data_IF_661330280882
#
_entry.id   IF_661330280882
#
_cell.length_a   1.000
_cell.length_b   1.000
_cell.length_c   1.000
_cell.angle_alpha   90.00
_cell.angle_beta   90.00
_cell.angle_gamma   90.00
#
_symmetry.space_group_name_H-M   'P 1'
#
loop_
_entity.id
_entity.type
_entity.pdbx_description
1 polymer ?
#
# COMPACT_ATOMS: atom_id res chain seq x y z
N UNK A 1 15.79 -1.30 36.96
CA UNK A 1 15.35 -0.93 36.25
C UNK A 1 15.01 -2.31 34.96
N UNK A 2 13.61 -2.31 34.95
CA UNK A 2 13.20 -3.65 34.39
C UNK A 2 13.33 -3.13 32.75
N UNK A 3 14.16 -4.15 31.85
CA UNK A 3 14.12 -3.92 30.42
C UNK A 3 12.83 -4.18 30.32
N UNK A 4 12.18 -2.73 29.82
CA UNK A 4 10.91 -2.61 29.13
C UNK A 4 10.78 -3.16 27.36
N UNK A 5 11.06 -4.60 27.62
CA UNK A 5 11.29 -5.64 26.20
C UNK A 5 10.23 -5.44 26.06
N UNK A 6 9.57 -4.53 24.44
CA UNK A 6 8.59 -4.67 23.97
C UNK A 6 7.51 -6.16 23.87
N UNK A 7 6.55 -6.31 24.23
CA UNK A 7 5.23 -7.56 23.85
C UNK A 7 6.29 -7.64 22.25
N UNK A 8 6.06 -9.40 22.47
CA UNK A 8 6.05 -9.75 20.41
C UNK A 8 4.49 -9.49 20.49
N UNK A 9 4.06 -9.91 19.73
CA UNK A 9 2.62 -9.76 18.68
C UNK A 9 2.69 -11.58 18.32
N UNK A 10 1.85 -12.19 18.59
CA UNK A 10 1.78 -13.62 18.27
C UNK A 10 0.62 -13.26 16.86
N UNK A 11 1.14 -13.62 16.11
CA UNK A 11 0.69 -13.32 14.85
C UNK A 11 0.48 -14.61 13.92
N UNK A 12 -0.51 -14.62 12.99
CA UNK A 12 -0.96 -15.72 12.20
C UNK A 12 -1.16 -15.09 10.40
N UNK A 13 -0.87 -15.85 9.62
CA UNK A 13 -1.03 -15.29 8.11
C UNK A 13 -2.71 -16.27 8.13
N UNK A 14 -3.43 -15.54 7.38
CA UNK A 14 -4.79 -15.88 6.51
C UNK A 14 -4.56 -15.62 5.21
N UNK A 15 -4.55 -16.43 4.17
CA UNK A 15 -3.92 -16.55 2.76
C UNK A 15 -3.15 -16.56 2.51
N UNK A 16 -2.53 -17.70 1.35
CA UNK A 16 -1.74 -17.18 0.44
C UNK A 16 -1.50 -17.17 -0.72
N UNK A 17 -3.05 -16.62 -1.27
CA UNK A 17 -3.31 -16.37 -2.58
C UNK A 17 -2.83 -14.92 -3.41
N UNK A 18 -2.70 -13.98 -2.37
CA UNK A 18 -2.15 -12.47 -2.98
C UNK A 18 -0.61 -12.75 -3.00
N UNK A 19 -0.02 -12.38 -4.19
CA UNK A 19 1.26 -12.22 -4.76
C UNK A 19 2.08 -12.17 -4.02
N UNK A 20 1.70 -11.09 -2.71
CA UNK A 20 2.64 -10.63 -1.61
C UNK A 20 3.05 -11.44 -0.96
N UNK A 21 1.98 -12.62 -0.27
CA UNK A 21 1.95 -13.17 0.79
C UNK A 21 3.06 -14.27 1.11
N UNK A 22 4.22 -14.19 0.48
CA UNK A 22 5.23 -15.31 0.70
C UNK A 22 6.74 -14.22 1.05
N UNK A 23 6.14 -12.85 0.46
CA UNK A 23 7.30 -11.83 0.80
C UNK A 23 6.69 -11.26 2.32
N UNK A 24 5.59 -11.37 2.46
CA UNK A 24 4.98 -10.64 3.94
C UNK A 24 5.80 -12.01 4.69
N UNK A 25 5.33 -12.67 4.46
CA UNK A 25 5.40 -14.14 5.22
C UNK A 25 7.21 -13.89 5.90
N UNK A 26 8.26 -13.63 4.95
CA UNK A 26 9.22 -13.83 4.78
C UNK A 26 9.90 -12.72 5.90
N UNK A 27 9.17 -11.31 5.88
CA UNK A 27 9.64 -10.55 6.24
C UNK A 27 9.31 -10.44 7.87
N UNK A 28 8.17 -11.39 8.24
CA UNK A 28 7.48 -11.47 9.20
C UNK A 28 8.46 -12.37 9.98
N UNK A 29 8.90 -13.52 9.63
CA UNK A 29 9.75 -14.04 9.93
C UNK A 29 11.21 -13.60 10.37
N UNK A 30 11.45 -12.54 9.40
CA UNK A 30 12.88 -11.57 9.77
C UNK A 30 12.96 -11.23 10.87
N UNK A 31 11.54 -10.73 11.50
CA UNK A 31 11.30 -9.81 12.40
C UNK A 31 11.27 -10.40 14.16
N UNK A 32 11.93 -11.38 14.47
CA UNK A 32 11.83 -12.19 15.77
C UNK A 32 11.37 -11.38 16.55
N UNK A 33 12.34 -10.17 16.85
CA UNK A 33 11.96 -9.13 18.00
C UNK A 33 10.61 -8.58 18.07
N UNK A 34 9.67 -8.74 17.07
CA UNK A 34 8.45 -7.98 17.08
C UNK A 34 7.40 -8.85 17.29
N UNK A 35 7.66 -10.06 16.34
CA UNK A 35 6.67 -11.14 15.67
C UNK A 35 7.12 -12.43 16.47
N UNK A 36 5.89 -13.40 16.61
CA UNK A 36 5.90 -14.87 16.74
C UNK A 36 5.08 -15.12 16.30
N UNK A 37 5.70 -15.61 14.63
CA UNK A 37 4.73 -16.51 13.76
C UNK A 37 4.46 -17.87 13.87
N UNK A 38 2.78 -17.94 14.31
CA UNK A 38 2.39 -19.16 15.16
C UNK A 38 1.84 -19.90 14.11
N UNK A 39 1.63 -19.60 12.98
CA UNK A 39 0.37 -20.46 11.69
C UNK A 39 0.63 -20.10 10.04
N UNK A 40 -0.08 -20.20 9.50
CA UNK A 40 -0.52 -20.24 8.44
C UNK A 40 -2.53 -20.61 7.70
N UNK A 41 -2.56 -20.16 7.65
CA UNK A 41 -4.10 -20.86 7.15
C UNK A 41 -4.47 -20.31 5.26
N UNK A 42 -4.76 -21.54 4.92
CA UNK A 42 -5.60 -21.63 3.20
C UNK A 42 -6.53 -22.21 2.64
N UNK A 43 -7.57 -21.81 2.66
CA UNK A 43 -8.49 -22.26 2.53
C UNK A 43 -9.00 -22.83 1.20
N UNK A 44 -8.49 -22.05 -0.22
CA UNK A 44 -8.59 -22.19 -1.58
C UNK A 44 -7.35 -23.20 -1.62
N UNK A 45 -8.42 -25.03 -2.32
CA UNK A 45 -7.22 -25.50 -2.88
C UNK A 45 -6.58 -24.96 -4.12
N UNK A 46 -6.82 -24.49 -4.51
CA UNK A 46 -5.67 -23.70 -5.91
C UNK A 46 -4.38 -23.22 -5.17
N UNK A 47 -4.69 -22.18 -4.46
CA UNK A 47 -3.64 -21.38 -4.02
C UNK A 47 -3.12 -22.38 -2.99
N UNK A 48 -3.60 -23.09 -1.95
CA UNK A 48 -2.91 -24.15 -1.30
C UNK A 48 -1.48 -25.23 -2.20
N UNK A 49 -2.25 -25.46 -3.04
CA UNK A 49 -1.93 -26.73 -4.11
C UNK A 49 -0.37 -25.81 -4.23
N UNK A 50 -0.75 -24.45 -5.30
CA UNK A 50 0.33 -23.77 -5.98
C UNK A 50 1.27 -23.12 -4.73
N UNK A 51 1.36 -22.94 -3.64
CA UNK A 51 2.14 -22.01 -2.94
C UNK A 51 2.78 -22.55 -1.52
N UNK A 52 1.85 -23.54 -1.31
CA UNK A 52 2.04 -24.22 0.47
C UNK A 52 3.17 -24.24 0.83
N UNK A 53 4.56 -25.13 -0.69
CA UNK A 53 5.76 -25.78 -0.24
C UNK A 53 6.68 -24.55 -0.42
N UNK A 54 6.57 -22.84 -0.67
CA UNK A 54 6.84 -21.66 -1.32
C UNK A 54 8.04 -21.64 0.68
N UNK A 55 9.35 -21.52 0.07
CA UNK A 55 10.35 -21.58 1.18
C UNK A 55 10.27 -20.62 2.59
N UNK A 56 9.15 -19.55 2.07
CA UNK A 56 8.42 -18.46 2.97
C UNK A 56 7.71 -19.23 4.24
N UNK A 57 7.17 -20.28 3.76
CA UNK A 57 6.01 -21.14 4.81
C UNK A 57 6.98 -22.23 5.42
N UNK A 58 8.16 -22.69 5.16
CA UNK A 58 8.60 -23.89 5.74
C UNK A 58 9.00 -24.02 7.10
N UNK A 59 7.81 -24.95 7.59
CA UNK A 59 8.22 -24.74 8.71
C UNK A 59 6.93 -24.77 9.72
N UNK A 60 6.02 -24.14 8.80
CA UNK A 60 5.18 -23.36 9.82
C UNK A 60 4.18 -24.38 10.23
N UNK A 61 2.97 -24.23 10.24
CA UNK A 61 1.81 -25.45 10.22
C UNK A 61 0.90 -24.29 9.80
N UNK A 62 0.21 -25.26 8.46
CA UNK A 62 -1.12 -25.00 7.77
C UNK A 62 -2.20 -25.42 8.59
N UNK A 63 -2.86 -24.92 9.24
CA UNK A 63 -4.19 -25.30 10.11
C UNK A 63 -5.05 -23.98 9.37
N UNK A 64 -6.34 -24.71 9.41
CA UNK A 64 -7.46 -23.94 9.37
C UNK A 64 -7.89 -22.51 9.71
N UNK A 65 -9.36 -21.90 9.34
CA UNK A 65 -9.24 -20.46 9.90
C UNK A 65 -9.79 -21.01 11.18
N UNK A 66 -10.45 -21.91 11.47
CA UNK A 66 -11.04 -21.84 12.96
C UNK A 66 -10.13 -22.60 13.98
N UNK A 67 -8.66 -23.39 13.45
CA UNK A 67 -7.80 -23.53 14.51
C UNK A 67 -7.17 -22.15 14.77
N UNK A 68 -6.53 -21.34 13.21
CA UNK A 68 -6.06 -19.92 13.90
C UNK A 68 -6.51 -19.32 15.16
N UNK A 69 -8.31 -19.16 14.99
CA UNK A 69 -8.85 -18.44 15.74
C UNK A 69 -8.83 -19.01 17.17
N UNK A 70 -8.27 -20.39 17.22
CA UNK A 70 -8.53 -21.17 18.48
C UNK A 70 -7.02 -20.64 19.31
N UNK A 71 -5.79 -20.23 18.74
CA UNK A 71 -4.73 -20.20 19.55
C UNK A 71 -4.66 -18.61 20.31
N UNK A 72 -4.49 -19.66 21.64
CA UNK A 72 -4.38 -18.75 22.58
C UNK A 72 -3.47 -17.33 22.58
N UNK A 73 -4.28 -16.28 22.95
CA UNK A 73 -3.49 -15.03 22.91
C UNK A 73 -2.66 -14.91 21.35
N UNK A 74 -3.87 -14.81 21.17
CA UNK A 74 -3.34 -14.31 19.12
C UNK A 74 -3.87 -13.10 19.28
N UNK A 75 -2.62 -12.03 18.70
CA UNK A 75 -2.65 -10.72 18.55
C UNK A 75 -3.29 -10.25 17.36
N UNK A 76 -2.94 -10.81 16.83
CA UNK A 76 -2.70 -9.71 15.04
C UNK A 76 -3.39 -11.39 13.91
N UNK A 77 -3.62 -10.51 12.66
CA UNK A 77 -3.71 -11.16 11.40
C UNK A 77 -2.89 -10.65 10.42
N UNK A 78 -1.84 -11.34 9.40
CA UNK A 78 -1.48 -10.66 8.54
C UNK A 78 -2.80 -11.22 7.02
N UNK A 79 -3.26 -10.73 6.26
CA UNK A 79 -4.19 -11.31 5.57
C UNK A 79 -3.96 -11.35 4.16
N UNK A 80 -3.53 -12.00 3.49
CA UNK A 80 -3.12 -12.28 2.04
C UNK A 80 -3.82 -13.19 0.97
N UNK A 81 -5.32 -13.38 1.48
CA UNK A 81 -5.93 -14.21 0.49
C UNK A 81 -5.88 -13.54 -0.87
N UNK A 82 -6.53 -14.12 -1.76
CA UNK A 82 -7.29 -13.72 -3.02
C UNK A 82 -8.13 -12.25 -2.60
N UNK A 83 -7.38 -11.29 -3.93
CA UNK A 83 -7.79 -10.26 -3.88
C UNK A 83 -9.97 -9.90 -3.88
N UNK A 84 -10.25 -10.70 -4.09
CA UNK A 84 -12.05 -10.86 -3.75
C UNK A 84 -12.46 -11.38 -2.35
N UNK A 85 -11.82 -12.36 -1.79
CA UNK A 85 -11.58 -12.54 -0.50
C UNK A 85 -11.15 -11.69 0.94
N UNK A 86 -10.01 -10.44 0.37
CA UNK A 86 -9.54 -9.97 1.56
C UNK A 86 -10.51 -9.45 2.49
N UNK A 87 -11.41 -8.63 2.29
CA UNK A 87 -12.89 -7.93 2.82
C UNK A 87 -13.47 -9.18 4.04
N UNK A 88 -13.59 -9.96 3.39
CA UNK A 88 -14.90 -11.05 4.14
C UNK A 88 -13.79 -11.64 5.18
N UNK A 89 -12.56 -11.95 4.77
CA UNK A 89 -11.52 -12.53 5.95
C UNK A 89 -11.24 -11.49 7.01
N UNK A 90 -11.00 -10.47 6.34
CA UNK A 90 -10.81 -9.24 7.32
C UNK A 90 -11.82 -8.84 7.78
N UNK A 91 -13.19 -8.92 8.01
CA UNK A 91 -14.23 -8.59 8.67
C UNK A 91 -14.48 -9.91 10.12
N UNK A 92 -14.00 -11.01 9.68
CA UNK A 92 -14.00 -12.13 10.67
C UNK A 92 -13.01 -12.34 11.64
N UNK A 93 -11.66 -11.57 10.99
CA UNK A 93 -10.96 -11.28 12.02
C UNK A 93 -11.05 -10.51 12.97
N UNK A 94 -11.91 -9.11 12.22
CA UNK A 94 -11.94 -7.90 13.47
C UNK A 94 -12.98 -8.68 13.99
N UNK A 95 -14.29 -8.92 13.87
CA UNK A 95 -15.18 -9.44 14.79
C UNK A 95 -14.76 -10.59 16.18
N UNK A 96 -13.28 -10.80 15.49
CA UNK A 96 -12.91 -11.49 17.03
C UNK A 96 -11.82 -10.80 17.84
N UNK A 97 -11.75 -9.61 17.42
CA UNK A 97 -10.92 -8.83 18.04
C UNK A 97 -9.15 -8.72 17.65
N UNK A 98 -9.05 -9.28 16.41
CA UNK A 98 -7.54 -9.03 16.15
C UNK A 98 -7.21 -7.98 15.33
N UNK A 99 -6.04 -7.61 15.36
CA UNK A 99 -5.36 -6.66 15.08
C UNK A 99 -5.13 -7.13 13.20
N UNK A 100 -5.11 -5.89 12.48
CA UNK A 100 -5.40 -6.55 11.15
C UNK A 100 -4.05 -5.67 10.64
N UNK A 101 -3.00 -6.53 10.02
CA UNK A 101 -2.24 -6.03 8.59
C UNK A 101 -2.86 -6.59 7.23
N UNK A 102 -3.55 -5.68 6.12
CA UNK A 102 -4.51 -6.38 5.43
C UNK A 102 -3.73 -5.97 4.07
N UNK A 103 -3.35 -6.69 2.81
CA UNK A 103 -3.09 -6.65 1.87
C UNK A 103 -4.54 -5.94 0.89
N UNK A 104 -3.64 -4.99 -0.17
CA UNK A 104 -4.24 -3.82 -0.87
C UNK A 104 -4.55 -4.40 -2.39
N UNK A 105 -5.43 -4.04 -3.19
CA UNK A 105 -6.46 -2.72 -2.51
C UNK A 105 -7.61 -3.68 -1.45
N UNK A 106 -8.76 -2.97 -0.93
CA UNK A 106 -9.55 -3.88 -0.04
C UNK A 106 -10.79 -4.87 -0.44
N UNK A 107 -10.74 -5.11 -1.80
CA UNK A 107 -11.69 -5.91 -2.37
C UNK A 107 -13.21 -4.56 -3.41
N UNK A 108 -14.10 -4.63 -3.84
CA UNK A 108 -14.45 -4.02 -4.66
C UNK A 108 -16.04 -3.84 -3.67
N UNK A 109 -15.76 -4.41 -2.54
CA UNK A 109 -17.28 -3.75 -1.99
C UNK A 109 -16.57 -2.73 -0.90
N UNK A 110 -17.44 -1.43 -0.95
CA UNK A 110 -17.20 -0.53 -0.56
C UNK A 110 -18.33 -0.75 1.28
N UNK A 111 -19.50 -0.85 1.14
CA UNK A 111 -19.58 -1.54 2.16
C UNK A 111 -19.16 -2.22 3.42
N UNK A 112 -18.99 -3.30 2.89
CA UNK A 112 -17.71 -4.31 3.82
C UNK A 112 -16.66 -3.80 4.24
N UNK A 113 -16.25 -3.06 3.56
CA UNK A 113 -14.39 -2.26 4.04
C UNK A 113 -15.21 -0.98 4.84
N UNK A 114 -16.50 -0.40 4.79
CA UNK A 114 -17.21 0.76 4.95
C UNK A 114 -17.14 -0.39 6.94
N UNK A 115 -18.04 -1.55 6.67
CA UNK A 115 -18.29 -2.19 7.90
C UNK A 115 -17.21 -2.40 8.75
N UNK A 116 -15.55 -2.71 8.27
CA UNK A 116 -14.49 -3.44 8.58
C UNK A 116 -13.60 -1.74 9.67
N UNK A 117 -13.80 -0.95 8.59
CA UNK A 117 -13.43 0.16 9.70
C UNK A 117 -13.84 0.52 10.64
N UNK A 118 -15.24 0.59 10.46
CA UNK A 118 -16.19 0.71 12.17
C UNK A 118 -16.00 0.18 13.16
N UNK A 119 -15.79 -1.58 12.61
CA UNK A 119 -15.56 -2.54 13.55
C UNK A 119 -14.18 -2.37 14.21
N UNK A 120 -13.08 -2.14 14.02
CA UNK A 120 -11.55 -1.65 14.19
C UNK A 120 -11.64 -0.12 14.85
N UNK A 121 -12.89 0.54 14.29
CA UNK A 121 -12.90 1.76 15.84
C UNK A 121 -13.73 1.62 16.74
N UNK A 122 -14.74 0.60 16.88
CA UNK A 122 -15.22 0.37 17.99
C UNK A 122 -14.60 -0.62 18.91
N UNK A 123 -13.80 -1.07 18.41
CA UNK A 123 -12.93 -2.53 19.29
C UNK A 123 -11.57 -2.05 18.96
N UNK A 124 -11.20 -0.76 18.97
CA UNK A 124 -9.59 -0.16 19.12
C UNK A 124 -8.16 -1.05 18.73
N UNK A 125 -8.97 -1.63 17.28
CA UNK A 125 -7.72 -2.47 16.68
C UNK A 125 -7.27 -1.94 15.79
N UNK A 126 -5.63 -2.18 15.85
CA UNK A 126 -4.86 -1.69 14.59
C UNK A 126 -5.41 -2.19 13.62
N UNK A 127 -5.31 -1.50 12.32
CA UNK A 127 -5.69 -1.67 11.42
C UNK A 127 -5.03 -1.30 10.31
N UNK A 128 -3.86 -1.42 9.55
CA UNK A 128 -3.23 -1.33 8.67
C UNK A 128 -3.64 -2.09 6.88
N UNK A 129 -3.48 -1.16 6.02
CA UNK A 129 -3.68 -1.47 4.71
C UNK A 129 -2.22 -1.48 4.37
N UNK A 130 -1.75 -2.18 3.05
CA UNK A 130 0.13 -2.67 3.05
C UNK A 130 0.15 -1.64 1.72
N UNK A 131 -0.23 -0.40 1.73
CA UNK A 131 0.56 0.58 0.43
C UNK A 131 1.78 0.79 1.70
N UNK A 132 3.07 -0.02 0.47
CA UNK A 132 4.30 0.35 0.49
C UNK A 132 4.88 1.67 0.68
N UNK A 133 4.15 2.72 -0.23
CA UNK A 133 4.71 4.09 -0.69
C UNK A 133 4.94 4.83 0.22
N UNK A 134 3.82 4.91 1.61
CA UNK A 134 4.21 5.45 2.65
C UNK A 134 5.12 5.28 2.89
N UNK A 135 5.94 4.09 3.20
CA UNK A 135 7.33 4.20 3.79
C UNK A 135 8.38 3.84 2.63
N UNK A 136 8.29 4.17 1.47
CA UNK A 136 9.26 5.06 0.24
C UNK A 136 9.91 6.54 1.00
N UNK A 137 11.39 6.54 1.65
CA UNK A 137 12.37 7.43 1.40
C UNK A 137 11.81 8.76 1.11
N UNK A 138 12.07 8.68 -0.22
CA UNK A 138 11.98 9.55 -0.89
C UNK A 138 10.64 10.16 -1.41
N UNK A 139 9.58 9.92 -0.96
CA UNK A 139 7.88 10.15 -0.90
C UNK A 139 8.03 10.53 0.36
N UNK A 140 8.33 10.36 1.72
CA UNK A 140 8.83 10.67 2.71
C UNK A 140 9.46 12.00 2.99
N UNK A 141 10.36 12.18 2.25
CA UNK A 141 11.11 13.45 2.10
C UNK A 141 10.58 14.37 1.55
N UNK A 142 9.60 13.64 0.39
CA UNK A 142 8.33 15.13 -0.29
C UNK A 142 7.14 15.55 0.72
N UNK A 143 6.88 14.60 1.08
CA UNK A 143 5.64 14.60 2.11
C UNK A 143 5.94 15.92 3.36
N UNK A 144 7.46 15.25 3.92
CA UNK A 144 7.57 16.46 4.80
C UNK A 144 8.20 17.84 4.75
N UNK A 145 8.46 18.18 3.39
CA UNK A 145 9.09 19.34 2.02
C UNK A 145 7.63 20.00 2.34
N UNK A 146 6.61 19.29 1.72
CA UNK A 146 5.18 19.60 1.41
C UNK A 146 4.62 20.44 3.05
N UNK A 147 4.56 19.51 4.33
CA UNK A 147 4.50 20.10 5.15
C UNK A 147 5.11 20.95 5.85
N UNK A 148 5.98 21.11 5.54
CA UNK A 148 6.98 22.19 6.31
C UNK A 148 6.84 23.23 5.14
N UNK A 149 5.92 23.51 4.40
CA UNK A 149 5.92 24.75 3.56
C UNK A 149 6.83 25.11 2.76
N UNK A 150 7.71 24.04 2.25
CA UNK A 150 8.81 24.14 1.45
C UNK A 150 8.41 24.97 0.10
N UNK A 151 7.78 24.42 -0.75
CA UNK A 151 7.27 24.82 -2.00
C UNK A 151 5.77 25.20 -2.11
N UNK A 152 5.37 25.94 -0.89
CA UNK A 152 4.17 26.67 -0.67
C UNK A 152 2.78 25.84 -0.99
N UNK A 153 1.94 26.51 -1.25
CA UNK A 153 0.64 25.66 -1.53
C UNK A 153 0.36 24.74 -2.70
N UNK A 154 0.45 23.51 -2.98
CA UNK A 154 0.07 22.77 -3.86
C UNK A 154 -0.62 22.95 -5.02
N UNK A 155 -0.53 23.42 -6.23
CA UNK A 155 -1.60 23.32 -7.41
C UNK A 155 -1.94 22.42 -8.36
N UNK A 156 -0.76 21.62 -8.34
CA UNK A 156 -0.90 20.66 -9.17
C UNK A 156 0.26 19.61 -8.83
N UNK A 157 -0.39 18.24 -9.38
CA UNK A 157 0.25 16.67 -8.91
C UNK A 157 0.25 16.01 -9.98
N UNK A 158 1.50 15.46 -10.66
CA UNK A 158 1.47 14.04 -11.38
C UNK A 158 2.03 12.68 -11.14
N UNK A 159 1.65 12.15 -11.32
CA UNK A 159 1.74 10.65 -10.67
C UNK A 159 1.63 9.60 -11.51
N UNK A 160 2.27 8.76 -11.87
CA UNK A 160 2.41 7.55 -12.79
C UNK A 160 2.88 6.26 -11.91
N UNK A 161 2.26 5.32 -12.42
CA UNK A 161 2.83 3.81 -12.24
C UNK A 161 2.35 3.16 -13.40
N UNK A 162 3.82 2.94 -13.64
CA UNK A 162 4.10 2.16 -15.15
C UNK A 162 4.35 0.89 -15.10
N UNK A 163 4.12 -0.40 -16.30
CA UNK A 163 5.39 -1.50 -15.97
C UNK A 163 4.55 -2.05 -17.29
N UNK A 164 5.43 -3.16 -17.62
CA UNK A 164 4.88 -4.34 -18.74
C UNK A 164 4.82 -5.34 -18.37
N UNK A 165 3.38 -5.33 -18.65
CA UNK A 165 2.88 -7.21 -18.64
C UNK A 165 2.31 -7.71 -19.76
N UNK A 166 2.91 -7.12 -20.72
CA UNK A 166 2.19 -7.62 -22.10
C UNK A 166 2.81 -9.09 -22.67
N UNK A 167 3.25 -9.49 -22.06
CA UNK A 167 3.97 -10.95 -22.12
C UNK A 167 3.34 -11.92 -20.79
N UNK A 168 2.66 -11.39 -19.77
CA UNK A 168 2.11 -12.14 -18.82
C UNK A 168 0.48 -12.61 -18.47
N UNK A 169 0.22 -13.41 -19.63
CA UNK A 169 -0.95 -13.38 -20.10
C UNK A 169 -1.89 -13.81 -19.00
N UNK A 170 -1.72 -14.72 -17.98
CA UNK A 170 -1.83 -15.24 -16.70
C UNK A 170 -2.27 -14.12 -15.60
N UNK A 171 -1.29 -13.42 -15.41
CA UNK A 171 -1.41 -11.65 -14.71
C UNK A 171 -2.39 -11.04 -14.88
N UNK A 172 -2.36 -10.53 -16.38
CA UNK A 172 -3.88 -9.84 -17.22
C UNK A 172 -4.94 -10.69 -17.31
N UNK A 173 -4.91 -11.79 -16.82
CA UNK A 173 -6.23 -12.49 -16.43
C UNK A 173 -6.83 -12.13 -15.60
N UNK A 174 -5.92 -12.44 -14.42
CA UNK A 174 -6.07 -11.88 -12.84
C UNK A 174 -6.72 -10.76 -13.05
N UNK A 175 -5.69 -9.55 -13.08
CA UNK A 175 -5.90 -7.53 -13.41
C UNK A 175 -7.70 -7.92 -13.77
N UNK A 176 -7.93 -8.50 -14.95
CA UNK A 176 -9.63 -8.48 -15.45
C UNK A 176 -10.43 -8.91 -15.05
N UNK A 177 -10.39 -9.38 -14.12
CA UNK A 177 -11.54 -10.42 -12.74
C UNK A 177 -12.15 -8.58 -11.92
N UNK A 178 -11.37 -7.54 -12.15
CA UNK A 178 -11.44 -6.43 -11.41
C UNK A 178 -12.04 -5.10 -12.22
N UNK A 179 -13.19 -4.63 -11.74
CA UNK A 179 -13.77 -3.84 -12.83
C UNK A 179 -12.76 -2.51 -13.09
N UNK A 180 -11.88 -2.08 -12.13
CA UNK A 180 -10.97 -0.97 -12.59
C UNK A 180 -9.55 -1.44 -13.34
N UNK A 181 -10.02 -3.22 -13.66
CA UNK A 181 -8.40 -3.63 -13.85
C UNK A 181 -6.81 -3.70 -13.62
N UNK A 182 -6.30 -3.14 -13.87
CA UNK A 182 -5.09 -2.59 -13.92
C UNK A 182 -4.78 -1.29 -12.58
N UNK A 183 -5.51 -0.82 -13.54
CA UNK A 183 -6.09 0.69 -12.96
C UNK A 183 -6.65 0.48 -11.09
N UNK A 184 -7.56 -0.48 -10.72
CA UNK A 184 -7.79 -0.63 -9.29
C UNK A 184 -6.24 -1.21 -8.47
N UNK A 185 -5.88 -2.31 -9.55
CA UNK A 185 -4.28 -2.54 -8.59
C UNK A 185 -3.47 -2.02 -7.98
N UNK A 186 -3.32 -0.91 -8.75
CA UNK A 186 -1.85 -0.15 -8.72
C UNK A 186 -2.36 1.31 -8.42
N UNK A 187 -3.46 2.08 -8.88
CA UNK A 187 -3.88 3.48 -8.35
C UNK A 187 -3.86 4.21 -7.00
N UNK A 188 -4.06 2.76 -6.46
CA UNK A 188 -4.30 3.19 -4.82
C UNK A 188 -2.64 3.54 -3.92
N UNK A 189 -1.51 2.90 -4.95
CA UNK A 189 -0.39 3.24 -4.25
C UNK A 189 -0.13 5.23 -4.53
N UNK A 190 -0.50 5.69 -5.38
CA UNK A 190 -0.35 7.24 -5.64
C UNK A 190 -1.49 8.23 -5.14
N UNK A 191 -2.80 7.82 -5.23
CA UNK A 191 -4.26 8.19 -4.60
C UNK A 191 -3.63 8.29 -2.89
N UNK A 192 -2.90 7.21 -2.33
CA UNK A 192 -2.95 6.96 -1.00
C UNK A 192 -1.60 8.62 -0.31
N UNK A 193 -0.15 8.56 -1.53
CA UNK A 193 0.48 9.80 -1.25
C UNK A 193 -0.48 11.23 -1.40
N UNK A 194 -1.46 11.31 -2.39
CA UNK A 194 -2.04 12.34 -2.78
C UNK A 194 -3.20 12.71 -1.87
N UNK A 195 -3.41 11.76 -1.52
CA UNK A 195 -4.60 12.07 -0.35
C UNK A 195 -3.84 12.77 1.48
N UNK A 196 -2.38 11.88 1.59
CA UNK A 196 -2.26 12.13 2.09
C UNK A 196 -1.51 14.01 2.59
N UNK A 197 -1.26 14.49 1.20
CA UNK A 197 -0.86 15.68 1.28
C UNK A 197 -1.90 17.25 0.81
N UNK A 198 -3.18 16.34 0.30
CA UNK A 198 -3.87 16.96 -0.07
C UNK A 198 -5.19 17.04 0.40
N UNK A 199 -5.50 15.75 1.33
CA UNK A 199 -7.10 15.87 1.69
C UNK A 199 -7.77 14.69 0.50
N UNK A 200 -9.33 15.41 1.03
CA UNK A 200 -10.06 13.79 0.05
C UNK A 200 -10.35 15.26 -1.41
N UNK A 201 -10.32 14.59 -2.59
CA UNK A 201 -10.76 15.53 -3.50
C UNK A 201 -12.09 15.75 -3.71
N UNK A 202 -12.86 16.52 -4.11
CA UNK A 202 -14.08 17.25 -4.35
C UNK A 202 -14.65 16.43 -5.71
N UNK A 203 -13.86 16.01 -6.75
CA UNK A 203 -14.43 14.96 -7.34
C UNK A 203 -13.51 14.41 -8.27
N UNK A 204 -13.91 13.23 -9.01
CA UNK A 204 -12.64 12.08 -9.48
C UNK A 204 -13.36 11.51 -10.71
N UNK A 205 -12.55 12.25 -11.83
CA UNK A 205 -13.08 11.83 -13.46
C UNK A 205 -11.96 10.82 -13.99
N UNK A 206 -12.42 9.84 -14.38
CA UNK A 206 -11.52 8.97 -15.08
C UNK A 206 -11.73 8.63 -16.79
N UNK A 207 -10.43 8.23 -17.08
CA UNK A 207 -10.36 7.92 -18.47
C UNK A 207 -9.65 6.01 -18.49
N UNK A 208 -10.69 4.98 -18.82
CA UNK A 208 -10.29 3.53 -18.04
C UNK A 208 -10.11 3.24 -19.81
N UNK A 209 -8.88 2.53 -20.30
CA UNK A 209 -9.00 1.81 -21.42
C UNK A 209 -8.62 0.39 -21.49
N UNK A 210 -8.92 -0.15 -22.48
CA UNK A 210 -8.25 -1.52 -23.10
C UNK A 210 -7.31 -0.89 -24.24
N UNK A 211 -5.83 -1.30 -24.04
CA UNK A 211 -4.95 -1.35 -25.32
C UNK A 211 -4.95 -2.39 -26.01
N UNK A 212 -5.81 -3.06 -26.04
CA UNK A 212 -5.89 -4.70 -26.68
C UNK A 212 -6.92 -5.40 -26.87
N UNK A 213 -7.45 -6.04 -27.47
CA UNK A 213 -8.40 -6.90 -27.92
C UNK A 213 -8.28 -8.10 -26.85
N UNK A 214 -8.50 -7.51 -25.57
CA UNK A 214 -8.84 -8.44 -24.31
C UNK A 214 -9.99 -8.19 -23.06
N UNK A 215 -10.04 -8.67 -21.81
CA UNK A 215 -11.03 -8.03 -20.90
C UNK A 215 -10.14 -6.62 -19.83
N UNK A 216 -8.97 -6.63 -20.06
CA UNK A 216 -8.26 -6.00 -19.28
C UNK A 216 -8.27 -4.79 -19.35
N UNK A 217 -8.88 -3.46 -18.59
CA UNK A 217 -8.58 -2.36 -18.35
C UNK A 217 -6.77 -2.49 -17.88
N UNK A 218 -5.71 -1.75 -18.98
CA UNK A 218 -4.79 -1.68 -18.94
C UNK A 218 -3.68 -0.66 -19.18
N UNK A 219 -4.85 0.63 -19.22
CA UNK A 219 -4.28 1.97 -19.38
C UNK A 219 -5.48 2.77 -18.78
N UNK A 220 -5.54 3.47 -17.72
CA UNK A 220 -6.23 4.09 -17.22
C UNK A 220 -5.42 5.90 -16.51
N UNK A 221 -6.29 6.67 -16.76
CA UNK A 221 -5.93 7.95 -16.06
C UNK A 221 -7.31 8.13 -15.59
N UNK A 222 -6.89 8.82 -14.50
CA UNK A 222 -7.83 9.73 -13.37
C UNK A 222 -7.38 11.14 -12.93
N UNK A 223 -8.07 12.23 -12.63
CA UNK A 223 -8.11 13.68 -12.30
C UNK A 223 -8.96 13.59 -11.20
N UNK A 224 -8.20 13.89 -10.15
CA UNK A 224 -8.72 14.51 -8.92
C UNK A 224 -8.43 15.96 -9.05
N UNK A 225 -9.84 16.31 -8.49
CA UNK A 225 -10.09 18.21 -8.72
C UNK A 225 -10.41 18.77 -7.16
N UNK A 226 -9.64 19.42 -6.79
CA UNK A 226 -9.83 19.92 -5.83
C UNK A 226 -10.05 21.45 -5.63
N UNK A 227 -10.15 22.31 -4.95
CA UNK A 227 -10.71 23.70 -5.17
C UNK A 227 -9.53 24.69 -5.59
N UNK A 228 -8.30 24.62 -5.20
CA UNK A 228 -6.79 25.06 -5.92
C UNK A 228 -5.94 23.89 -6.09
N UNK A 229 -6.30 22.82 -6.18
CA UNK A 229 -5.04 21.83 -7.19
C UNK A 229 -5.75 20.87 -7.79
N UNK A 230 -5.27 20.36 -8.99
CA UNK A 230 -5.37 19.08 -9.66
C UNK A 230 -4.48 18.28 -9.69
N UNK A 231 -4.45 16.69 -9.52
CA UNK A 231 -3.60 15.91 -8.75
C UNK A 231 -4.50 14.35 -10.54
N UNK A 232 -2.97 14.31 -11.22
CA UNK A 232 -3.32 13.11 -11.65
C UNK A 232 -3.00 12.07 -11.65
N UNK A 233 -3.66 10.69 -11.98
CA UNK A 233 -2.42 9.46 -11.11
C UNK A 233 -2.97 8.81 -12.85
N UNK A 234 -1.78 8.68 -13.08
CA UNK A 234 -2.21 7.58 -14.79
C UNK A 234 -1.35 6.03 -14.05
N UNK A 235 -1.93 4.83 -14.70
CA UNK A 235 -1.67 3.59 -14.46
C UNK A 235 -1.40 2.78 -16.04
N UNK A 236 -0.28 1.94 -16.54
CA UNK A 236 -0.11 1.47 -17.39
C UNK A 236 0.72 0.31 -17.49
N UNK A 237 -0.03 -0.68 -17.58
CA UNK A 237 0.76 -2.20 -17.50
C UNK A 237 1.20 -2.93 -19.16
N UNK A 238 1.14 -1.71 -19.83
CA UNK A 238 1.25 -2.30 -21.55
C UNK A 238 2.95 -1.10 -21.82
N UNK A 239 3.34 -0.28 -21.40
CA UNK A 239 4.17 0.33 -20.89
C UNK A 239 5.57 -0.34 -21.33
N UNK A 240 6.47 -0.06 -22.15
CA UNK A 240 7.67 -0.85 -22.30
C UNK A 240 8.37 -0.13 -21.49
N UNK A 241 8.78 -1.01 -20.44
CA UNK A 241 10.07 -0.40 -19.35
C UNK A 241 9.44 0.44 -18.65
N UNK A 242 8.16 0.53 -18.40
CA UNK A 242 7.44 1.63 -17.63
C UNK A 242 7.92 1.72 -16.42
N UNK A 243 8.74 0.97 -15.56
CA UNK A 243 8.58 0.67 -14.44
C UNK A 243 10.05 1.77 -13.70
N UNK A 244 10.61 2.15 -15.29
CA UNK A 244 11.84 3.32 -15.05
C UNK A 244 11.05 4.81 -14.72
N UNK A 245 9.87 4.77 -15.61
CA UNK A 245 9.11 5.82 -15.99
C UNK A 245 8.03 6.28 -14.60
N UNK A 246 7.89 5.38 -13.83
CA UNK A 246 6.80 5.41 -12.50
C UNK A 246 7.98 6.53 -11.93
N UNK A 247 6.75 7.98 -11.76
CA UNK A 247 7.06 9.33 -11.09
C UNK A 247 6.01 9.64 -10.26
N UNK A 248 6.75 11.04 -9.69
CA UNK A 248 5.71 11.64 -8.64
C UNK A 248 5.73 12.78 -8.86
N UNK A 249 5.09 14.05 -9.19
CA UNK A 249 5.71 15.86 -9.38
C UNK A 249 4.98 16.14 -8.69
N UNK A 250 5.50 17.34 -7.71
CA UNK A 250 4.19 18.21 -6.93
C UNK A 250 5.54 19.56 -7.06
N UNK A 251 3.81 20.15 -7.79
CA UNK A 251 4.32 21.34 -8.17
C UNK A 251 3.46 22.53 -7.16
N UNK A 252 4.31 23.38 -6.40
CA UNK A 252 3.35 24.30 -5.53
C UNK A 252 4.38 25.95 -5.70
N UNK A 253 3.88 26.51 -5.03
CA UNK A 253 3.90 28.04 -5.28
C UNK A 253 5.02 28.91 -5.44
N UNK A 254 6.14 27.89 -5.08
CA UNK A 254 7.13 28.31 -4.33
C UNK A 254 8.35 27.69 -4.32
N UNK A 255 7.88 26.11 -5.36
CA UNK A 255 8.72 25.04 -5.68
C UNK A 255 8.10 24.12 -5.76
N UNK A 256 8.63 23.16 -6.68
CA UNK A 256 8.56 21.67 -7.40
C UNK A 256 9.26 20.52 -6.72
N UNK A 257 8.92 19.60 -6.92
CA UNK A 257 9.46 17.91 -6.51
C UNK A 257 9.38 17.06 -7.64
N UNK A 258 10.17 16.23 -8.06
CA UNK A 258 9.94 15.06 -8.93
C UNK A 258 10.84 14.18 -8.12
N UNK A 259 10.04 12.54 -8.26
CA UNK A 259 10.54 11.79 -7.73
C UNK A 259 10.47 10.70 -9.27
N UNK A 260 11.88 10.42 -9.60
CA UNK A 260 11.95 9.28 -10.97
C UNK A 260 13.13 8.80 -11.13
N UNK A 261 12.69 7.50 -10.54
CA UNK A 261 12.12 6.63 -10.55
C UNK A 261 11.16 6.88 -9.28
N UNK A 262 10.10 6.36 -8.77
CA UNK A 262 9.64 6.60 -7.41
C UNK A 262 10.52 5.15 -7.10
N UNK A 263 10.35 3.96 -7.73
CA UNK A 263 10.91 3.26 -6.48
C UNK A 263 12.29 2.24 -7.54
N UNK A 264 13.23 1.14 -6.94
CA UNK A 264 13.86 0.66 -7.51
C UNK A 264 13.10 -0.71 -8.07
N UNK A 265 14.04 -1.90 -9.07
CA UNK A 265 13.72 -3.02 -8.98
C UNK A 265 13.53 -3.56 -7.74
N UNK A 266 13.37 -4.88 -7.59
CA UNK A 266 13.24 -5.96 -6.02
C UNK A 266 15.16 -6.24 -6.05
N UNK A 267 15.76 -6.53 -6.70
CA UNK A 267 16.96 -6.57 -6.55
C UNK A 267 17.60 -5.28 -6.34
N UNK A 268 17.15 -4.07 -6.47
CA UNK A 268 18.33 -2.94 -5.61
C UNK A 268 17.52 -2.29 -4.70
N UNK A 269 16.73 -2.58 -4.23
CA UNK A 269 15.96 -2.15 -2.68
C UNK A 269 16.80 -1.52 -2.17
N UNK A 270 17.84 -2.54 -1.54
CA UNK A 270 18.76 -1.82 -0.58
C UNK A 270 19.99 -1.22 -1.13
N UNK A 271 20.04 -0.94 -2.16
CA UNK A 271 21.35 -0.66 -3.08
C UNK A 271 21.19 0.64 -3.69
N UNK A 272 19.83 0.43 -4.14
CA UNK A 272 19.70 1.83 -5.55
C UNK A 272 19.24 2.94 -4.31
N UNK A 273 19.85 4.13 -4.45
CA UNK A 273 19.74 5.25 -3.56
C UNK A 273 18.37 6.30 -4.54
N UNK A 274 17.45 6.35 -4.02
CA UNK A 274 16.45 7.52 -5.07
C UNK A 274 17.15 8.89 -4.47
N UNK A 275 16.36 9.30 -5.71
CA UNK A 275 16.93 10.88 -5.72
C UNK A 275 15.39 12.06 -5.86
N UNK A 276 15.16 12.87 -4.76
CA UNK A 276 14.68 13.54 -5.34
C UNK A 276 15.48 15.22 -6.27
N UNK A 277 15.21 15.23 -7.40
CA UNK A 277 14.96 16.89 -7.81
C UNK A 277 13.88 17.98 -7.02
N UNK A 278 14.76 19.01 -6.62
CA UNK A 278 13.87 19.86 -5.83
C UNK A 278 14.31 20.91 -6.25
N UNK A 279 13.12 21.97 -6.59
CA UNK A 279 13.18 23.67 -6.98
C UNK A 279 12.72 24.31 -6.00
N UNK A 280 13.45 25.14 -5.12
CA UNK A 280 12.96 26.39 -4.19
C UNK A 280 13.17 27.69 -5.21
N UNK A 281 12.04 28.20 -4.41
CA UNK A 281 12.07 29.82 -4.89
C UNK A 281 13.03 30.32 -4.06
N UNK A 282 13.02 29.91 -2.80
CA UNK A 282 13.27 31.02 -1.33
C UNK A 282 13.87 29.36 -0.58
N UNK A 283 15.13 30.10 0.14
CA UNK A 283 15.99 29.56 1.02
C UNK A 283 14.98 28.08 2.41
N UNK A 284 15.31 27.19 2.22
CA UNK A 284 14.46 26.01 2.96
C UNK A 284 15.38 25.26 3.90
N UNK A 285 15.28 25.38 4.93
CA UNK A 285 16.19 24.27 6.26
C UNK A 285 17.58 24.54 5.55
N UNK A 286 18.26 23.57 5.23
CA UNK A 286 19.79 23.56 4.72
C UNK A 286 19.77 23.81 3.12
N UNK A 287 18.77 24.33 2.62
CA UNK A 287 18.83 24.27 1.24
C UNK A 287 18.79 25.38 0.73
N UNK A 288 19.85 26.17 -0.13
CA UNK A 288 19.18 27.82 -0.81
C UNK A 288 18.61 27.30 -1.41
N UNK A 289 17.62 28.58 -2.17
CA UNK A 289 16.96 29.11 -3.31
C UNK A 289 17.72 28.46 -4.55
N UNK A 290 17.09 27.79 -5.73
CA UNK A 290 17.40 27.41 -6.66
C UNK A 290 17.31 25.78 -6.78
N UNK A 291 17.91 24.95 -7.81
CA UNK A 291 17.48 23.34 -7.87
C UNK A 291 18.40 22.67 -7.28
N UNK A 292 18.13 21.60 -6.38
CA UNK A 292 18.85 20.43 -6.33
C UNK A 292 18.49 18.79 -6.16
N UNK A 293 19.34 17.97 -6.01
CA UNK A 293 19.07 16.91 -6.29
C UNK A 293 19.53 16.38 -4.64
N UNK A 294 18.24 15.73 -4.04
CA UNK A 294 18.61 15.30 -2.55
C UNK A 294 18.85 13.56 -2.44
N UNK A 295 19.58 13.01 -2.02
CA UNK A 295 19.66 11.76 -1.95
C UNK A 295 18.75 10.82 -0.59
N UNK A 296 17.91 10.19 -0.70
CA UNK A 296 16.81 10.01 0.57
C UNK A 296 17.42 8.45 1.00
N UNK A 297 18.90 7.81 0.07
CA UNK A 297 19.05 6.38 0.49
C UNK A 297 18.15 5.61 -0.34
N UNK A 298 17.78 4.24 0.00
CA UNK A 298 17.42 3.16 -1.15
C UNK A 298 16.06 2.89 -0.23
N UNK A 299 15.40 2.07 -0.60
CA UNK A 299 13.91 1.77 -0.34
C UNK A 299 14.15 0.68 0.95
N UNK A 300 15.30 0.29 1.19
CA UNK A 300 15.45 -0.84 2.56
C UNK A 300 14.21 -2.18 1.82
N UNK A 301 14.19 -3.02 2.61
CA UNK A 301 12.60 -3.95 2.94
C UNK A 301 11.42 -3.15 2.66
N UNK A 302 11.07 -4.18 1.75
CA UNK A 302 9.79 -4.10 1.23
C UNK A 302 8.28 -3.64 2.10
N UNK A 303 8.95 -4.70 3.31
CA UNK A 303 7.48 -4.43 4.17
C UNK A 303 8.23 -4.20 5.91
N UNK A 304 9.78 -3.93 5.96
CA UNK A 304 10.01 -3.95 7.18
C UNK A 304 9.52 -2.87 8.18
N UNK A 305 9.43 -1.69 7.69
CA UNK A 305 9.64 -0.74 7.99
C UNK A 305 7.32 -0.44 8.39
N UNK A 306 7.10 -1.12 7.61
CA UNK A 306 5.41 -0.96 7.80
C UNK A 306 5.08 -2.22 9.12
N UNK A 307 5.48 -3.23 9.05
CA UNK A 307 5.50 -4.41 10.16
C UNK A 307 5.86 -4.11 11.63
N UNK A 308 7.21 -3.13 11.70
CA UNK A 308 7.37 -3.06 12.77
C UNK A 308 6.57 -1.80 13.31
N UNK A 309 6.15 -0.55 12.28
CA UNK A 309 5.41 0.38 12.87
C UNK A 309 4.08 -0.16 13.16
N UNK A 310 3.36 -1.42 12.51
CA UNK A 310 1.80 -2.11 13.00
C UNK A 310 2.80 -2.72 14.27
N UNK A 311 3.46 -3.54 14.63
CA UNK A 311 3.84 -3.65 15.83
C UNK A 311 3.51 -3.15 16.97
N UNK A 312 4.47 -1.86 16.90
CA UNK A 312 4.62 -0.65 17.66
C UNK A 312 2.90 0.11 17.69
N UNK A 313 2.08 0.10 17.25
CA UNK A 313 1.10 0.37 16.79
C UNK A 313 0.27 -0.41 18.36
N UNK A 314 0.22 -1.67 18.07
CA UNK A 314 -0.37 -2.63 18.68
C UNK A 314 0.01 -2.54 20.21
N UNK A 315 1.15 -2.40 20.25
CA UNK A 315 2.18 -2.36 21.72
C UNK A 315 1.43 -1.05 21.93
N UNK A 316 1.24 -0.05 21.73
CA UNK A 316 0.59 1.55 22.21
C UNK A 316 2.03 2.61 22.43
N UNK A 317 2.87 1.52 21.63
CA UNK A 317 4.41 2.81 21.46
C UNK A 317 4.10 3.64 20.51
N UNK A 318 3.33 4.02 19.90
CA UNK A 318 2.87 4.52 18.51
C UNK A 318 1.82 5.01 17.82
N UNK A 319 1.21 6.33 18.01
CA UNK A 319 -0.09 6.54 17.00
C UNK A 319 0.47 6.05 15.61
N UNK A 320 -0.99 5.32 15.39
CA UNK A 320 -0.94 5.06 13.93
C UNK A 320 -0.92 6.25 12.86
N UNK A 321 -0.42 6.82 12.15
CA UNK A 321 -0.10 7.76 11.21
C UNK A 321 -1.07 7.96 10.06
N UNK A 322 -1.20 6.71 10.03
CA UNK A 322 -2.80 6.49 8.94
C UNK A 322 -4.03 6.06 9.39
N UNK A 323 -4.69 7.45 9.94
CA UNK A 323 -5.77 7.18 10.24
C UNK A 323 -7.03 5.97 9.86
N UNK A 324 -7.81 5.26 10.33
CA UNK A 324 -9.08 4.62 9.52
C UNK A 324 -10.16 5.57 8.74
N UNK A 325 -9.93 6.15 9.21
CA UNK A 325 -10.88 8.03 8.24
C UNK A 325 -10.17 8.14 6.67
N UNK A 326 -8.57 8.38 6.80
CA UNK A 326 -7.61 8.74 5.78
C UNK A 326 -7.91 6.74 4.91
N UNK A 327 -8.01 5.43 5.26
CA UNK A 327 -8.05 4.53 5.03
C UNK A 327 -9.45 4.24 4.39
N UNK A 328 -9.98 4.55 5.01
CA UNK A 328 -11.68 4.69 4.45
C UNK A 328 -11.83 5.46 3.15
N UNK A 329 -10.98 6.50 3.34
CA UNK A 329 -11.13 7.66 2.35
C UNK A 329 -10.32 7.58 0.60
N UNK A 330 -9.56 6.78 1.03
CA UNK A 330 -8.42 5.98 0.06
C UNK A 330 -9.48 5.24 -1.17
N UNK A 331 -9.70 4.14 -0.07
CA UNK A 331 -10.67 3.06 -0.33
C UNK A 331 -11.81 3.36 -1.16
N UNK A 332 -12.62 4.52 -1.11
CA UNK A 332 -13.48 5.24 -1.84
C UNK A 332 -12.91 6.14 -2.96
N UNK A 333 -12.15 6.70 -2.77
CA UNK A 333 -11.38 7.62 -4.01
C UNK A 333 -11.03 6.99 -4.77
N UNK A 334 -10.79 5.13 -4.73
CA UNK A 334 -9.92 3.93 -5.82
C UNK A 334 -11.18 3.50 -6.10
N UNK A 335 -12.04 3.23 -5.36
CA UNK A 335 -13.47 2.58 -6.27
C UNK A 335 -14.17 3.72 -7.27
N UNK A 336 -14.08 4.67 -6.51
CA UNK A 336 -15.03 6.15 -7.77
C UNK A 336 -14.30 5.90 -8.59
N UNK A 337 -13.24 6.18 -8.94
CA UNK A 337 -12.16 6.12 -9.76
C UNK A 337 -12.23 4.94 -11.11
N UNK A 338 -12.56 3.87 -10.09
CA UNK A 338 -13.27 2.61 -11.12
C UNK A 338 -14.35 2.74 -11.57
N UNK A 339 -15.08 3.40 -11.50
CA UNK A 339 -16.77 2.98 -11.55
C UNK A 339 -17.31 2.35 -10.80
N UNK A 340 -16.55 2.03 -9.45
CA UNK A 340 -17.43 0.87 -8.51
C UNK A 340 -17.98 1.87 -7.85
N UNK A 341 -20.08 1.10 -7.30
CA UNK A 341 -20.51 2.50 -6.25
C UNK A 341 -20.28 2.37 -4.87
N UNK A 342 -19.91 3.43 -4.30
CA UNK A 342 -19.21 3.76 -2.67
C UNK A 342 -20.60 4.75 -1.72
#
# INVERSE_FOLDING_TARGET
>A
MEDNKMKKIKIAQIGIGHNHGADKMNTLRALPDYFDVVGVAESDPYWYNARHELGAYAGLPFLTEEEIFAIPDLDAVAIETDGKYLISTALRCAERGLHLHMDKPGGEDFEGFRKLCRICQEKDLAFQAAYIYRYNPALKFCMDAVKNGWIGDIFEIHSVMSRDDSKNDAYRQWLSQFKGGAFYIFAGYLMDIILLMLGAPDKVTSFLKKTRDDALIDNGLAVLEYPKATATVRVSVAEIEGFNYRRFIICGTEGSLELCPIEAVASEYYTRTLQVRMTLKHPRGPYAAGTHTVDCGPLGGRYDRQLIDFAKIINKEMVNPFPIEHELQLHKTLLEACGVPV
#
